data_IF_951886522970
#
_entry.id   IF_951886522970
#
_cell.length_a   1.000
_cell.length_b   1.000
_cell.length_c   1.000
_cell.angle_alpha   90.00
_cell.angle_beta   90.00
_cell.angle_gamma   90.00
#
_symmetry.space_group_name_H-M   'P 1'
#
loop_
_entity.id
_entity.type
_entity.pdbx_description
1 polymer ?
#
# COMPACT_ATOMS: atom_id res chain seq x y z
N UNK A 1 9.75 26.92 -3.83
CA UNK A 1 8.69 26.30 -3.05
C UNK A 1 9.32 26.70 -1.53
N UNK A 2 10.47 26.45 -1.51
CA UNK A 2 10.59 25.92 0.39
C UNK A 2 10.46 27.36 1.07
N UNK A 3 10.36 28.27 0.66
CA UNK A 3 10.09 30.16 1.41
C UNK A 3 8.68 29.58 1.96
N UNK A 4 7.64 29.09 0.87
CA UNK A 4 6.43 29.19 1.12
C UNK A 4 6.35 28.35 1.92
N UNK A 5 6.38 26.77 1.96
CA UNK A 5 6.35 26.01 3.08
C UNK A 5 6.86 26.69 4.36
N UNK A 6 7.86 26.79 4.53
CA UNK A 6 8.42 27.47 6.10
C UNK A 6 7.60 28.16 6.46
N UNK A 7 6.89 29.37 5.89
CA UNK A 7 5.90 30.69 6.16
C UNK A 7 5.01 29.88 6.95
N UNK A 8 4.58 28.73 6.66
CA UNK A 8 3.20 28.28 6.88
C UNK A 8 3.83 27.91 8.62
N UNK A 9 4.88 26.84 8.75
CA UNK A 9 5.11 27.11 10.01
C UNK A 9 5.77 27.89 10.78
N UNK A 10 5.91 28.91 10.45
CA UNK A 10 6.10 30.47 11.02
C UNK A 10 4.67 30.61 11.20
N UNK A 11 3.36 31.00 10.80
CA UNK A 11 2.76 31.50 10.79
C UNK A 11 1.17 30.60 11.53
N UNK A 12 2.11 29.29 11.56
CA UNK A 12 0.69 28.29 12.52
C UNK A 12 0.42 27.38 11.25
N UNK A 13 -0.15 25.83 12.00
CA UNK A 13 -0.76 25.42 10.78
C UNK A 13 -2.87 25.67 11.10
N UNK A 14 -3.00 26.24 9.54
CA UNK A 14 -4.02 26.31 9.68
C UNK A 14 -5.09 25.19 10.18
N UNK A 15 -6.37 25.29 10.95
CA UNK A 15 -7.65 24.95 10.92
C UNK A 15 -8.09 23.55 9.66
N UNK A 16 -8.61 22.77 10.00
CA UNK A 16 -9.18 21.62 8.72
C UNK A 16 -10.13 22.50 8.26
N UNK A 17 -10.71 22.59 6.70
CA UNK A 17 -11.31 23.14 5.79
C UNK A 17 -11.73 22.44 4.84
N UNK A 18 -13.20 22.05 4.43
CA UNK A 18 -13.61 21.52 3.86
C UNK A 18 -13.85 22.19 1.93
N UNK A 19 -13.59 21.59 1.00
CA UNK A 19 -13.09 20.23 0.59
C UNK A 19 -11.80 20.05 0.97
N UNK A 20 -11.17 18.54 1.64
CA UNK A 20 -10.31 18.41 1.95
C UNK A 20 -9.80 17.65 0.31
N UNK A 21 -8.27 17.72 0.23
CA UNK A 21 -7.80 17.09 -1.04
C UNK A 21 -7.87 15.44 -0.96
N UNK A 22 -7.98 15.00 -1.96
CA UNK A 22 -8.26 13.76 -1.74
C UNK A 22 -7.45 12.64 -2.89
N UNK A 23 -7.32 11.77 -2.68
CA UNK A 23 -6.55 10.67 -3.67
C UNK A 23 -7.25 10.52 -5.16
N UNK A 24 -6.86 10.21 -6.12
CA UNK A 24 -8.20 9.94 -7.66
C UNK A 24 -8.69 8.31 -7.29
N UNK A 25 -8.32 7.65 -6.28
CA UNK A 25 -9.33 6.45 -5.89
C UNK A 25 -10.46 6.54 -5.69
N UNK A 26 -11.60 6.30 -6.29
CA UNK A 26 -13.10 6.84 -6.50
C UNK A 26 -13.37 5.83 -5.10
N UNK A 27 -14.22 6.51 -4.21
CA UNK A 27 -15.05 6.24 -2.88
C UNK A 27 -14.32 5.95 -1.46
N UNK A 28 -13.09 6.01 -1.65
CA UNK A 28 -12.51 6.46 -0.57
C UNK A 28 -12.92 7.58 0.72
N UNK A 29 -12.97 6.33 1.99
CA UNK A 29 -13.73 7.42 3.02
C UNK A 29 -12.30 7.66 3.79
N UNK A 30 -12.30 9.21 3.63
CA UNK A 30 -11.39 9.39 4.91
C UNK A 30 -11.56 9.70 6.36
N UNK A 31 -11.38 9.86 7.27
CA UNK A 31 -11.62 10.18 8.91
C UNK A 31 -10.59 10.84 9.16
N UNK A 32 -10.81 11.81 9.67
CA UNK A 32 -9.85 12.65 10.13
C UNK A 32 -9.94 13.40 11.68
N UNK A 33 -9.11 13.03 12.39
CA UNK A 33 -8.66 13.76 13.82
C UNK A 33 -8.26 14.46 14.11
N UNK A 34 -7.67 15.67 15.51
CA UNK A 34 -6.93 16.08 15.96
C UNK A 34 -5.40 15.23 15.69
N UNK A 35 -5.66 13.88 16.66
CA UNK A 35 -4.36 13.48 16.21
C UNK A 35 -3.99 13.19 14.83
N UNK A 36 -4.58 12.70 13.81
CA UNK A 36 -4.15 13.07 12.35
C UNK A 36 -3.58 14.35 12.15
N UNK A 37 -4.53 15.47 12.45
CA UNK A 37 -3.55 16.98 12.72
C UNK A 37 -2.41 16.95 12.86
N UNK A 38 -2.02 16.93 14.15
CA UNK A 38 -0.74 16.29 15.01
C UNK A 38 0.32 16.03 14.61
N UNK A 39 -0.14 14.27 13.88
CA UNK A 39 0.70 14.05 13.38
C UNK A 39 1.01 14.86 11.85
N UNK A 40 0.64 14.85 11.23
CA UNK A 40 0.61 15.67 9.41
C UNK A 40 1.34 16.00 10.31
N UNK A 41 1.65 17.71 11.25
CA UNK A 41 2.02 18.98 11.64
C UNK A 41 3.65 18.67 11.42
N UNK A 42 3.70 17.43 12.52
CA UNK A 42 5.13 16.59 12.58
C UNK A 42 6.06 16.22 11.51
N UNK A 43 5.28 15.53 10.70
CA UNK A 43 5.69 15.14 9.45
C UNK A 43 5.78 16.40 8.48
N UNK A 44 5.19 17.05 8.30
CA UNK A 44 5.28 18.17 7.60
C UNK A 44 6.63 19.03 7.95
N UNK A 45 6.85 19.19 8.81
CA UNK A 45 8.23 19.37 9.32
C UNK A 45 9.44 18.87 8.94
N UNK A 46 9.53 18.18 9.47
CA UNK A 46 10.64 16.42 8.89
C UNK A 46 10.54 16.59 7.60
N UNK A 47 9.61 16.65 6.77
CA UNK A 47 9.50 16.38 5.12
C UNK A 47 10.34 18.06 4.58
N UNK A 48 9.84 18.96 5.12
CA UNK A 48 10.65 20.02 4.97
C UNK A 48 11.96 20.49 5.06
N UNK A 49 12.40 19.84 6.16
CA UNK A 49 14.13 19.65 6.83
C UNK A 49 14.60 19.08 5.81
N UNK A 50 14.34 18.01 4.86
CA UNK A 50 14.79 16.55 4.84
C UNK A 50 14.98 16.80 3.22
N UNK A 51 13.53 17.14 2.72
CA UNK A 51 13.84 17.35 1.30
C UNK A 51 14.13 18.69 0.36
N UNK A 52 15.04 18.30 -0.63
CA UNK A 52 15.58 19.55 -0.70
C UNK A 52 14.28 20.43 -2.03
N UNK A 53 13.45 21.50 -1.26
CA UNK A 53 12.83 22.08 -2.05
C UNK A 53 13.15 23.62 -2.16
N UNK A 54 14.18 23.58 -2.55
CA UNK A 54 15.16 24.85 -2.96
C UNK A 54 15.69 25.01 -4.13
N UNK A 55 15.72 23.60 -4.86
CA UNK A 55 16.55 23.76 -6.33
C UNK A 55 14.99 22.86 -7.16
N UNK A 56 14.33 22.21 -6.62
CA UNK A 56 13.39 21.36 -7.54
C UNK A 56 12.35 21.58 -7.66
N UNK A 57 12.07 21.59 -9.10
CA UNK A 57 10.35 22.35 -9.41
C UNK A 57 9.43 21.43 -9.06
N UNK A 58 9.58 19.84 -9.29
CA UNK A 58 8.57 18.68 -9.63
C UNK A 58 8.99 17.81 -8.45
N UNK A 59 8.62 17.55 -7.15
CA UNK A 59 8.65 16.96 -5.91
C UNK A 59 7.86 15.36 -6.10
N UNK A 60 8.31 14.53 -5.95
CA UNK A 60 7.51 12.89 -5.35
C UNK A 60 7.59 12.21 -3.99
N UNK A 61 6.38 12.70 -3.54
CA UNK A 61 6.67 11.96 -2.07
C UNK A 61 6.10 10.76 -2.16
N UNK A 62 6.68 9.43 -1.90
CA UNK A 62 5.70 8.33 -1.67
C UNK A 62 5.05 8.03 -0.63
N UNK A 63 4.52 7.60 -0.17
CA UNK A 63 3.60 7.26 1.27
C UNK A 63 3.13 5.82 1.23
N UNK A 64 3.90 4.81 1.49
CA UNK A 64 3.86 3.55 1.74
C UNK A 64 3.43 3.00 3.56
N UNK A 65 2.78 1.67 3.46
CA UNK A 65 2.16 1.59 4.86
C UNK A 65 1.12 0.26 4.51
N UNK A 66 1.22 -0.38 5.57
CA UNK A 66 0.06 -1.83 5.64
C UNK A 66 -1.53 -0.90 5.24
N UNK A 67 -2.80 -1.71 5.10
CA UNK A 67 -3.76 -1.27 5.08
C UNK A 67 -3.85 -0.99 7.02
N UNK A 68 -4.69 0.82 6.62
CA UNK A 68 -4.92 1.09 8.15
C UNK A 68 -3.57 1.93 8.76
N UNK A 69 -2.43 1.62 7.88
CA UNK A 69 -1.59 2.74 8.72
C UNK A 69 -1.92 4.22 8.74
N UNK A 70 -2.83 5.43 8.04
CA UNK A 70 -3.34 6.38 7.79
C UNK A 70 -2.72 6.86 6.77
N UNK A 71 -1.87 6.31 5.77
CA UNK A 71 -1.80 6.84 4.44
C UNK A 71 -2.09 7.51 3.83
N UNK A 72 -4.08 7.61 3.14
CA UNK A 72 -4.57 8.22 2.76
C UNK A 72 -5.09 9.83 3.64
N UNK A 73 -5.11 9.22 5.13
CA UNK A 73 -5.38 10.68 5.56
C UNK A 73 -4.28 11.24 6.40
N UNK A 74 -3.05 10.71 6.17
CA UNK A 74 -1.94 11.57 6.39
C UNK A 74 -0.85 12.23 4.79
N UNK A 75 -1.86 11.64 3.57
CA UNK A 75 -1.59 12.52 2.41
C UNK A 75 -2.62 13.28 2.08
N UNK A 76 -3.64 13.33 2.68
CA UNK A 76 -4.96 14.23 2.61
C UNK A 76 -4.30 15.04 3.47
N UNK A 77 -3.78 15.18 4.39
CA UNK A 77 -3.67 16.47 5.55
C UNK A 77 -1.79 16.96 4.90
N UNK A 78 -1.21 16.53 4.58
CA UNK A 78 0.03 17.17 4.08
C UNK A 78 -0.58 17.56 2.45
N UNK A 79 -1.34 17.51 1.77
CA UNK A 79 -1.97 18.03 0.36
C UNK A 79 -2.64 19.60 0.79
N UNK A 80 -3.04 19.04 1.97
CA UNK A 80 -3.84 20.17 2.11
C UNK A 80 -2.82 21.47 2.79
N UNK A 81 -1.97 21.02 3.74
CA UNK A 81 -1.04 22.36 4.35
C UNK A 81 -0.38 22.81 3.51
N UNK A 82 0.25 21.86 1.76
CA UNK A 82 1.10 22.09 1.30
C UNK A 82 0.61 23.01 0.10
N UNK A 83 -0.82 23.34 -0.33
CA UNK A 83 -1.95 23.81 -0.48
C UNK A 83 -2.21 25.34 -0.22
N UNK A 84 -2.40 25.01 1.29
CA UNK A 84 -2.74 26.55 2.37
C UNK A 84 -0.78 27.25 2.09
N UNK A 85 0.38 26.49 2.59
CA UNK A 85 1.38 27.28 1.27
C UNK A 85 1.61 28.14 0.33
N UNK A 86 0.43 27.67 -0.28
CA UNK A 86 0.66 28.19 -1.86
C UNK A 86 1.21 27.10 -2.81
N UNK A 87 1.71 26.18 -2.43
CA UNK A 87 2.08 25.17 -3.54
C UNK A 87 1.31 23.73 -3.55
N UNK A 88 0.65 23.67 -5.03
CA UNK A 88 -0.50 22.57 -5.64
C UNK A 88 0.28 21.46 -5.66
N UNK A 89 -0.45 20.34 -5.13
CA UNK A 89 -0.05 19.18 -4.43
C UNK A 89 -0.80 18.43 -5.38
N UNK A 90 -0.77 17.27 -5.80
CA UNK A 90 -1.56 16.11 -6.64
C UNK A 90 -1.49 15.23 -5.84
N UNK A 91 -2.44 14.37 -4.93
CA UNK A 91 -2.12 13.02 -4.53
C UNK A 91 -2.49 11.70 -5.53
N UNK A 92 -1.72 11.00 -6.09
CA UNK A 92 -1.77 9.93 -6.71
C UNK A 92 -2.08 8.59 -5.72
N UNK A 93 -2.76 8.03 -6.48
CA UNK A 93 -3.48 6.35 -6.17
C UNK A 93 -2.59 5.46 -7.04
N UNK A 94 -1.39 5.09 -5.96
CA UNK A 94 -0.87 3.53 -6.54
C UNK A 94 -1.77 2.14 -7.36
N UNK A 95 -3.25 2.26 -6.13
CA UNK A 95 -3.93 1.15 -6.25
C UNK A 95 -5.09 1.09 -7.75
N UNK A 96 -4.66 1.65 -8.84
CA UNK A 96 -5.30 2.00 -9.85
C UNK A 96 -4.26 1.38 -11.08
N UNK A 97 -3.32 0.83 -10.29
CA UNK A 97 -2.20 0.49 -11.51
C UNK A 97 -1.82 -1.07 -11.36
N UNK A 98 -2.56 -1.73 -10.60
CA UNK A 98 -2.43 -3.64 -10.76
C UNK A 98 -2.59 -4.06 -12.54
N UNK A 99 -2.08 -5.11 -12.47
CA UNK A 99 -2.67 -5.86 -13.86
C UNK A 99 -4.09 -6.07 -14.07
N UNK A 100 -5.10 -6.40 -12.61
CA UNK A 100 -6.46 -6.84 -12.64
C UNK A 100 -7.34 -5.97 -11.96
N UNK A 101 -8.60 -5.91 -11.73
CA UNK A 101 -9.29 -5.44 -11.39
C UNK A 101 -9.28 -5.93 -9.91
N UNK A 102 -9.80 -5.42 -8.53
CA UNK A 102 -9.21 -6.22 -7.51
C UNK A 102 -10.16 -7.74 -7.47
N UNK A 103 -11.44 -7.54 -7.45
CA UNK A 103 -12.40 -9.16 -7.70
C UNK A 103 -11.44 -9.99 -8.49
N UNK A 104 -10.94 -9.58 -9.92
CA UNK A 104 -10.04 -10.64 -10.50
C UNK A 104 -8.72 -11.32 -9.90
N UNK A 105 -7.98 -9.96 -9.51
CA UNK A 105 -6.60 -10.00 -8.52
C UNK A 105 -7.10 -11.25 -7.64
N UNK A 106 -7.69 -11.07 -6.67
CA UNK A 106 -8.44 -11.69 -5.77
C UNK A 106 -8.64 -13.20 -6.02
N UNK A 107 -9.38 -13.47 -7.22
CA UNK A 107 -9.69 -14.70 -7.84
C UNK A 107 -7.78 -15.63 -8.57
N UNK A 108 -7.48 -14.55 -9.13
CA UNK A 108 -6.09 -15.25 -9.83
C UNK A 108 -4.93 -15.25 -8.22
N UNK A 109 -4.56 -14.71 -7.27
CA UNK A 109 -4.53 -15.24 -5.98
C UNK A 109 -4.51 -16.32 -5.69
N UNK A 110 -6.08 -16.65 -5.54
CA UNK A 110 -6.62 -18.21 -4.99
C UNK A 110 -6.04 -19.02 -6.39
N UNK A 111 -6.53 -19.02 -7.33
CA UNK A 111 -5.86 -20.04 -8.52
C UNK A 111 -4.17 -20.06 -8.31
N UNK A 112 -3.30 -18.93 -8.29
CA UNK A 112 -1.80 -19.35 -8.01
C UNK A 112 -1.28 -20.30 -6.99
N UNK A 113 -1.98 -20.28 -5.84
CA UNK A 113 -1.60 -20.76 -4.93
C UNK A 113 -2.23 -22.00 -4.88
N UNK A 114 -3.91 -22.57 -5.24
CA UNK A 114 -4.19 -23.76 -5.19
C UNK A 114 -3.56 -24.52 -6.74
N UNK A 115 -2.74 -24.16 -7.28
CA UNK A 115 -2.53 -24.39 -8.40
C UNK A 115 -0.98 -25.26 -8.04
N UNK A 116 -0.25 -23.83 -7.14
CA UNK A 116 1.26 -24.72 -7.11
C UNK A 116 1.29 -25.81 -5.36
N UNK A 117 0.14 -25.57 -5.18
CA UNK A 117 0.13 -26.29 -3.90
C UNK A 117 -0.29 -28.09 -4.02
N UNK A 118 -1.24 -28.02 -5.40
CA UNK A 118 -1.52 -29.48 -5.57
C UNK A 118 -0.27 -29.68 -6.74
N UNK A 119 0.17 -29.56 -7.37
CA UNK A 119 1.63 -29.68 -8.39
C UNK A 119 2.10 -30.30 -7.74
N UNK A 120 2.61 -29.48 -6.29
CA UNK A 120 3.67 -30.00 -5.30
C UNK A 120 3.07 -31.68 -4.54
N UNK A 121 2.13 -31.18 -4.94
CA UNK A 121 1.63 -33.26 -3.88
C UNK A 121 1.81 -34.20 -4.86
N UNK A 122 1.40 -33.84 -6.41
CA UNK A 122 1.92 -34.80 -7.66
C UNK A 122 2.82 -35.15 -7.96
N UNK A 123 4.29 -34.21 -7.65
CA UNK A 123 5.62 -34.14 -7.98
C UNK A 123 6.53 -35.08 -6.82
N UNK A 124 5.38 -34.82 -5.69
CA UNK A 124 6.25 -35.59 -4.45
C UNK A 124 5.31 -36.86 -4.09
N UNK A 125 4.40 -37.17 -5.23
CA UNK A 125 3.35 -38.81 -5.83
C UNK A 125 2.85 -38.81 -3.99
N UNK A 126 2.39 -37.83 -3.66
CA UNK A 126 0.95 -37.58 -2.26
C UNK A 126 -0.11 -37.19 -2.96
N UNK A 127 -0.18 -36.78 -3.88
CA UNK A 127 -1.58 -36.42 -4.69
C UNK A 127 -2.52 -37.99 -5.04
N UNK A 128 -3.49 -37.76 -4.38
CA UNK A 128 -4.58 -39.16 -4.64
C UNK A 128 -6.23 -38.81 -4.64
N UNK A 129 -7.41 -39.33 -4.89
CA UNK A 129 -8.43 -39.38 -4.85
C UNK A 129 -8.96 -38.77 -3.09
N UNK A 130 -8.78 -39.21 -2.44
CA UNK A 130 -8.60 -38.83 -0.93
C UNK A 130 -8.39 -37.74 -0.75
N UNK A 131 -6.33 -37.20 -1.15
CA UNK A 131 -6.47 -35.99 -1.01
C UNK A 131 -7.48 -35.05 -1.67
N UNK A 132 -7.65 -35.13 -3.02
CA UNK A 132 -8.37 -34.44 -3.84
C UNK A 132 -10.17 -34.07 -3.37
N UNK A 133 -10.38 -35.41 -2.35
CA UNK A 133 -11.94 -34.70 -1.73
C UNK A 133 -11.77 -34.03 -0.83
N UNK A 134 -10.88 -34.14 -0.04
CA UNK A 134 -10.29 -33.13 1.10
C UNK A 134 -10.19 -31.57 0.60
N UNK A 135 -9.31 -31.62 -0.35
CA UNK A 135 -9.25 -30.79 -1.24
C UNK A 135 -10.68 -29.71 -1.45
N UNK A 136 -11.07 -30.08 -2.23
CA UNK A 136 -12.38 -30.05 -2.51
C UNK A 136 -13.14 -29.61 -1.45
N UNK A 137 -13.54 -29.90 -0.43
CA UNK A 137 -13.81 -29.45 0.88
C UNK A 137 -13.55 -28.23 1.61
N UNK A 138 -12.26 -28.54 1.57
CA UNK A 138 -11.39 -26.78 2.06
C UNK A 138 -11.89 -25.78 1.00
N UNK A 139 -11.60 -25.96 -0.08
CA UNK A 139 -12.21 -25.36 -1.40
C UNK A 139 -13.55 -24.58 -1.06
N UNK A 140 -14.74 -24.97 -0.86
CA UNK A 140 -15.99 -24.84 -0.31
C UNK A 140 -16.28 -24.33 0.81
N UNK A 141 -15.26 -24.30 1.49
CA UNK A 141 -15.15 -23.77 3.22
C UNK A 141 -14.49 -22.21 2.82
N UNK A 142 -13.61 -21.80 1.66
CA UNK A 142 -12.66 -21.60 1.58
C UNK A 142 -11.82 -20.80 2.82
N UNK A 143 -10.95 -22.26 3.07
CA UNK A 143 -10.12 -22.31 4.16
C UNK A 143 -8.29 -23.00 3.89
N UNK A 144 -8.15 -22.41 2.93
CA UNK A 144 -7.28 -23.30 1.89
C UNK A 144 -5.34 -22.87 2.56
N UNK A 145 -5.61 -21.90 3.36
CA UNK A 145 -4.62 -21.13 4.12
C UNK A 145 -4.07 -21.37 5.67
N UNK A 146 -5.48 -22.64 6.18
CA UNK A 146 -5.42 -22.84 7.15
C UNK A 146 -4.19 -23.57 7.99
N UNK A 147 -3.45 -23.14 9.05
CA UNK A 147 -2.83 -24.00 9.81
C UNK A 147 -3.25 -24.85 10.22
N UNK A 148 -4.56 -25.49 10.97
CA UNK A 148 -5.34 -26.45 11.66
C UNK A 148 -4.86 -28.22 11.10
N UNK A 149 -4.73 -27.71 9.92
CA UNK A 149 -4.77 -29.00 9.04
C UNK A 149 -3.27 -29.54 8.57
N UNK A 150 -1.92 -28.68 9.03
CA UNK A 150 -1.06 -29.07 9.39
C UNK A 150 -0.63 -30.31 10.39
N UNK A 151 -1.59 -30.29 11.40
CA UNK A 151 -1.70 -31.25 12.46
C UNK A 151 -2.94 -32.53 11.82
N UNK A 152 -3.10 -32.34 10.89
CA UNK A 152 -4.99 -33.31 10.50
C UNK A 152 -4.14 -34.11 9.69
N UNK A 153 -3.79 -33.47 8.31
CA UNK A 153 -2.94 -34.53 6.77
C UNK A 153 -1.26 -34.25 7.14
N UNK A 154 -0.63 -35.09 6.77
CA UNK A 154 1.34 -35.29 6.67
C UNK A 154 1.12 -34.88 5.48
N UNK A 155 0.73 -34.46 4.19
CA UNK A 155 0.66 -34.26 2.98
C UNK A 155 0.61 -32.19 2.95
N UNK A 156 -0.18 -31.62 3.70
CA UNK A 156 -0.38 -30.73 3.81
C UNK A 156 0.42 -29.62 4.06
N UNK A 157 1.55 -29.99 4.96
CA UNK A 157 3.01 -29.28 4.86
C UNK A 157 3.40 -28.64 3.20
N UNK A 158 3.41 -29.97 2.57
CA UNK A 158 3.92 -29.62 1.19
C UNK A 158 2.63 -28.89 0.34
N UNK A 159 1.36 -29.04 0.49
CA UNK A 159 0.69 -28.11 0.17
C UNK A 159 0.73 -26.92 0.16
N UNK A 160 0.84 -26.58 1.58
CA UNK A 160 0.71 -25.14 2.29
C UNK A 160 1.96 -24.25 2.14
N UNK A 161 3.45 -24.94 1.89
CA UNK A 161 4.75 -23.81 1.38
C UNK A 161 4.41 -23.83 0.23
N UNK A 162 4.30 -24.99 -0.76
CA UNK A 162 4.23 -24.61 -2.23
C UNK A 162 3.54 -23.33 -2.91
N UNK A 163 1.88 -23.57 -2.07
CA UNK A 163 1.12 -22.40 -2.21
C UNK A 163 1.50 -20.80 -1.63
N UNK A 164 1.86 -20.77 -0.22
CA UNK A 164 2.17 -19.76 -0.22
C UNK A 164 3.55 -19.21 -1.03
N UNK A 165 4.48 -19.74 -1.24
CA UNK A 165 5.79 -19.94 -2.05
C UNK A 165 5.24 -18.70 -3.23
N UNK A 166 4.58 -19.56 -3.55
CA UNK A 166 3.71 -19.14 -5.04
C UNK A 166 2.99 -18.16 -5.27
N UNK A 167 2.16 -17.83 -4.04
CA UNK A 167 2.01 -16.44 -3.55
C UNK A 167 2.71 -15.56 -3.15
N UNK A 168 3.96 -15.32 -2.69
CA UNK A 168 4.72 -14.58 -2.40
C UNK A 168 5.70 -14.18 -3.56
N UNK A 169 5.54 -15.51 -4.48
CA UNK A 169 6.38 -14.65 -5.64
C UNK A 169 5.66 -14.05 -6.25
N UNK A 170 4.22 -13.70 -6.56
CA UNK A 170 3.40 -12.76 -7.39
C UNK A 170 2.74 -11.62 -6.54
N UNK A 171 2.58 -11.20 -5.14
CA UNK A 171 1.86 -10.57 -3.98
C UNK A 171 2.98 -9.52 -4.68
N UNK A 172 2.74 -8.67 -4.58
CA UNK A 172 3.96 -6.76 -4.51
C UNK A 172 5.26 -7.13 -5.83
N UNK A 173 4.86 -7.96 -6.89
CA UNK A 173 5.71 -8.02 -7.78
C UNK A 173 5.00 -7.48 -8.94
N UNK A 174 6.19 -7.39 -9.96
CA UNK A 174 5.56 -7.33 -11.64
C UNK A 174 4.62 -8.09 -12.28
N UNK A 175 4.48 -8.96 -11.89
CA UNK A 175 3.44 -9.92 -12.27
C UNK A 175 1.98 -9.52 -11.42
N UNK A 176 2.01 -8.91 -10.31
CA UNK A 176 0.76 -8.28 -9.61
C UNK A 176 0.24 -6.89 -10.41
N UNK A 177 1.53 -5.98 -10.54
CA UNK A 177 1.20 -4.70 -10.33
C UNK A 177 2.22 -4.06 -11.65
N UNK A 178 1.32 -3.25 -12.20
CA UNK A 178 1.96 -2.23 -13.44
C UNK A 178 2.78 -1.13 -13.25
N UNK A 179 4.22 -1.75 -12.54
CA UNK A 179 4.96 -1.08 -12.31
C UNK A 179 5.90 -0.05 -13.58
N UNK A 180 5.82 -0.21 -14.76
CA UNK A 180 5.97 0.35 -15.81
C UNK A 180 4.71 1.63 -16.19
N UNK A 181 3.81 1.55 -15.91
CA UNK A 181 2.60 1.98 -16.29
C UNK A 181 2.75 3.07 -15.18
N UNK A 182 3.06 3.48 -13.78
CA UNK A 182 3.03 4.25 -12.76
C UNK A 182 4.45 4.84 -12.83
N UNK A 183 5.15 4.35 -13.31
CA UNK A 183 7.14 5.15 -14.10
C UNK A 183 6.61 5.78 -14.70
N UNK A 184 6.09 5.35 -16.03
CA UNK A 184 5.68 6.52 -16.44
C UNK A 184 5.09 8.16 -16.52
N UNK A 185 3.89 7.70 -15.65
CA UNK A 185 3.34 8.65 -14.81
C UNK A 185 4.05 9.69 -13.68
N UNK A 186 4.97 9.00 -13.12
CA UNK A 186 6.40 9.06 -12.26
C UNK A 186 7.23 10.27 -13.03
N UNK A 187 7.87 10.02 -14.18
CA UNK A 187 8.66 10.34 -15.21
C UNK A 187 7.87 11.71 -15.81
N UNK A 188 6.69 11.78 -16.35
CA UNK A 188 6.37 12.97 -17.21
C UNK A 188 5.87 14.04 -16.26
N UNK A 189 5.44 14.19 -14.80
CA UNK A 189 5.08 15.01 -13.66
C UNK A 189 6.58 15.14 -13.89
N UNK A 190 7.69 14.74 -13.52
CA UNK A 190 9.08 14.93 -13.15
C UNK A 190 9.88 15.98 -14.75
N UNK A 191 9.28 15.65 -15.54
CA UNK A 191 9.50 16.02 -17.20
C UNK A 191 8.59 17.80 -17.03
N UNK A 192 7.68 18.15 -16.16
CA UNK A 192 7.24 19.26 -16.28
C UNK A 192 5.88 19.27 -17.14
N UNK A 193 5.01 17.58 -17.69
CA UNK A 193 3.99 17.93 -18.32
C UNK A 193 2.93 18.40 -17.98
N UNK A 194 2.20 19.67 -18.36
CA UNK A 194 0.92 19.92 -17.48
C UNK A 194 -0.21 19.05 -18.38
N UNK A 195 0.00 17.97 -18.65
CA UNK A 195 -1.50 17.29 -19.10
C UNK A 195 -0.84 16.01 -19.03
N UNK A 196 -1.26 15.60 -17.63
CA UNK A 196 -0.82 13.74 -18.20
C UNK A 196 -2.44 12.87 -18.16
N UNK A 197 -2.27 12.03 -19.00
CA UNK A 197 -3.21 10.97 -18.94
C UNK A 197 -2.77 9.79 -17.71
N UNK A 198 -3.75 9.96 -16.60
CA UNK A 198 -4.08 8.85 -15.06
C UNK A 198 -4.50 7.99 -15.71
N UNK A 199 -4.39 6.53 -15.49
CA UNK A 199 -5.45 5.05 -15.24
C UNK A 199 -6.15 5.46 -14.12
N UNK A 200 -7.61 4.74 -14.37
CA UNK A 200 -8.31 5.02 -13.38
C UNK A 200 -9.39 3.53 -13.39
N UNK A 201 -9.45 2.52 -12.14
CA UNK A 201 -9.93 1.52 -12.31
C UNK A 201 -11.03 1.65 -10.72
N UNK A 202 -12.06 0.89 -11.34
CA UNK A 202 -12.78 0.67 -10.31
C UNK A 202 -13.20 -0.69 -9.84
N UNK A 203 -13.62 -1.37 -9.48
CA UNK A 203 -14.24 -2.71 -8.96
C UNK A 203 -15.01 -3.79 -10.05
N UNK A 204 -15.22 -3.16 -10.99
CA UNK A 204 -15.94 -3.67 -12.17
C UNK A 204 -15.38 -4.06 -13.56
N UNK A 205 -15.16 -5.05 -14.04
CA UNK A 205 -14.79 -4.74 -15.44
C UNK A 205 -14.78 -3.36 -16.22
N UNK A 206 -16.19 -2.76 -16.37
CA UNK A 206 -16.48 -1.92 -17.25
C UNK A 206 -15.91 -0.81 -16.33
N UNK A 207 -15.10 -0.42 -15.24
CA UNK A 207 -14.37 0.68 -14.53
C UNK A 207 -13.64 0.59 -14.79
N UNK A 208 -13.08 1.13 -16.20
CA UNK A 208 -11.60 1.16 -16.87
C UNK A 208 -11.53 2.30 -17.78
N UNK A 209 -10.87 3.40 -17.24
CA UNK A 209 -10.61 4.39 -18.19
C UNK A 209 -9.60 5.53 -18.12
N UNK A 210 -9.17 6.16 -18.81
CA UNK A 210 -8.32 7.66 -18.53
C UNK A 210 -8.68 8.65 -18.40
N UNK A 211 -8.72 9.43 -17.00
CA UNK A 211 -8.28 11.02 -17.22
C UNK A 211 -7.35 11.71 -17.80
N UNK A 212 -7.43 12.65 -18.25
CA UNK A 212 -6.42 13.50 -18.73
C UNK A 212 -6.56 15.15 -17.30
N UNK A 213 -5.50 14.51 -16.47
CA UNK A 213 -5.59 15.59 -15.56
C UNK A 213 -4.51 16.64 -15.62
N UNK A 214 -4.61 18.32 -15.13
CA UNK A 214 -4.17 19.29 -15.06
C UNK A 214 -2.67 19.30 -13.29
N UNK A 215 -2.19 19.73 -14.51
CA UNK A 215 -0.33 19.72 -13.63
C UNK A 215 0.00 20.79 -13.51
N UNK A 216 -0.68 21.63 -14.51
CA UNK A 216 0.11 23.43 -14.83
C UNK A 216 0.52 23.73 -13.64
N UNK A 217 -0.22 23.60 -12.98
CA UNK A 217 0.05 24.62 -10.84
C UNK A 217 0.70 23.72 -9.79
N UNK A 218 0.73 22.29 -10.48
CA UNK A 218 1.12 21.16 -9.36
C UNK A 218 2.99 21.26 -9.08
N UNK A 219 3.38 21.17 -8.35
CA UNK A 219 4.20 20.95 -7.83
C UNK A 219 5.33 19.97 -7.13
N UNK A 220 3.99 19.53 -6.10
CA UNK A 220 4.40 18.40 -5.36
C UNK A 220 3.08 16.96 -6.01
N UNK A 221 3.76 15.49 -6.08
CA UNK A 221 3.16 14.40 -5.71
C UNK A 221 3.31 13.61 -5.17
N UNK A 222 1.97 13.73 -4.30
CA UNK A 222 2.16 12.68 -3.11
C UNK A 222 1.49 11.05 -3.55
N UNK A 223 2.40 9.75 -4.28
CA UNK A 223 2.29 8.83 -4.36
C UNK A 223 1.84 8.24 -3.42
N UNK A 224 0.27 7.64 -2.93
CA UNK A 224 0.22 6.74 -1.90
C UNK A 224 0.15 5.60 -1.92
N UNK A 225 0.48 4.55 -1.79
CA UNK A 225 0.41 3.44 -2.15
C UNK A 225 0.83 2.41 -1.15
N UNK A 226 0.49 1.26 -0.88
CA UNK A 226 0.95 0.03 -0.27
C UNK A 226 2.71 -0.12 -0.89
N UNK A 227 2.68 -0.48 -2.04
CA UNK A 227 3.93 -0.42 -2.24
C UNK A 227 5.08 0.72 -3.06
N UNK A 228 4.73 1.93 -2.10
CA UNK A 228 5.14 2.87 -1.99
C UNK A 228 6.19 2.68 -2.39
N UNK A 229 7.40 2.01 -1.43
CA UNK A 229 8.66 1.46 -1.54
C UNK A 229 8.77 0.19 -2.20
N UNK A 230 8.33 0.32 -3.47
CA UNK A 230 8.95 -1.19 -4.38
C UNK A 230 10.39 -0.19 -4.94
N UNK A 231 11.36 -1.22 -5.31
CA UNK A 231 12.18 -1.57 -5.54
C UNK A 231 12.86 -0.28 -6.92
N UNK A 232 11.69 -1.24 -7.85
CA UNK A 232 11.72 -0.16 -9.14
C UNK A 232 10.93 1.27 -9.76
N UNK A 233 10.23 1.55 -8.64
CA UNK A 233 9.72 3.12 -8.84
C UNK A 233 10.93 3.75 -8.92
N UNK A 234 10.83 4.96 -9.60
CA UNK A 234 11.52 5.62 -10.06
C UNK A 234 11.18 7.17 -10.05
N UNK A 235 12.02 8.36 -9.71
CA UNK A 235 11.98 9.34 -9.76
C UNK A 235 11.54 9.95 -8.48
N UNK A 236 11.05 9.00 -7.85
CA UNK A 236 11.12 9.26 -6.40
C UNK A 236 11.84 10.18 -5.63
N UNK A 237 11.57 11.69 -4.83
CA UNK A 237 12.64 12.30 -4.07
C UNK A 237 12.45 11.99 -2.39
N UNK A 238 11.31 11.33 -2.01
CA UNK A 238 11.20 11.07 -0.58
C UNK A 238 10.35 9.90 -0.46
N UNK A 239 10.89 8.86 0.08
CA UNK A 239 10.11 7.75 0.51
C UNK A 239 9.50 7.92 1.53
N UNK A 240 8.42 8.05 2.44
CA UNK A 240 8.03 7.82 3.74
C UNK A 240 6.95 6.19 3.81
N UNK A 241 7.74 5.81 5.06
CA UNK A 241 7.17 4.61 5.55
C UNK A 241 6.51 4.63 6.45
N UNK A 242 5.01 4.64 6.75
CA UNK A 242 3.77 4.28 7.77
C UNK A 242 4.46 3.21 8.48
N UNK A 243 4.38 3.11 9.77
CA UNK A 243 4.91 1.83 10.20
C UNK A 243 3.34 1.63 11.18
N UNK A 244 3.22 0.00 11.01
CA UNK A 244 1.94 0.01 12.01
C UNK A 244 2.42 -1.41 12.12
N UNK A 245 2.20 -1.94 13.52
CA UNK A 245 3.18 -2.68 14.07
C UNK A 245 1.78 -4.08 13.92
N UNK A 246 2.24 -5.72 14.24
CA UNK A 246 0.94 -6.24 14.32
C UNK A 246 -0.34 -6.48 14.44
N UNK A 247 0.11 -6.13 15.92
CA UNK A 247 -1.11 -5.77 16.85
C UNK A 247 -2.07 -4.84 16.33
N UNK A 248 -1.45 -3.27 15.24
CA UNK A 248 -2.09 -2.56 15.41
C UNK A 248 -3.08 -2.97 14.08
N UNK A 249 -2.51 -3.79 13.04
CA UNK A 249 -2.50 -4.36 11.57
C UNK A 249 -3.50 -5.24 12.43
N UNK A 250 -3.64 -5.84 13.26
CA UNK A 250 -4.86 -7.05 13.38
C UNK A 250 -5.99 -6.62 14.25
N UNK A 251 -5.60 -5.29 15.35
CA UNK A 251 -7.15 -4.66 15.74
C UNK A 251 -7.89 -4.11 14.46
N UNK A 252 -7.07 -3.65 13.49
CA UNK A 252 -7.83 -3.02 12.02
C UNK A 252 -8.58 -3.95 11.38
N UNK A 253 -7.50 -5.21 11.17
CA UNK A 253 -8.70 -6.10 10.99
C UNK A 253 -9.51 -6.61 11.39
N UNK A 254 -9.62 -6.49 12.73
CA UNK A 254 -11.14 -6.92 12.85
C UNK A 254 -12.09 -5.60 12.91
N UNK A 255 -11.81 -4.41 12.91
CA UNK A 255 -12.59 -3.74 12.65
C UNK A 255 -13.38 -3.21 11.17
N UNK A 256 -12.93 -3.85 10.11
CA UNK A 256 -13.10 -4.11 8.80
C UNK A 256 -13.72 -5.72 8.58
N UNK A 257 -13.83 -6.63 9.36
CA UNK A 257 -14.10 -7.80 9.37
C UNK A 257 -15.81 -8.22 9.52
N UNK A 258 -16.28 -6.86 9.33
CA UNK A 258 -17.77 -6.83 9.16
C UNK A 258 -18.22 -7.07 7.87
N UNK A 259 -17.04 -7.28 7.02
CA UNK A 259 -17.07 -7.74 5.09
C UNK A 259 -17.27 -9.29 5.40
N UNK A 260 -17.61 -9.83 4.66
CA UNK A 260 -18.21 -11.32 4.82
C UNK A 260 -17.19 -12.44 4.86
N UNK A 261 -15.74 -12.12 4.39
CA UNK A 261 -15.10 -13.36 4.10
C UNK A 261 -13.17 -12.51 4.72
N UNK A 262 -13.39 -11.45 5.14
CA UNK A 262 -12.31 -10.73 5.47
C UNK A 262 -11.60 -11.38 6.51
N UNK A 263 -11.96 -12.21 7.25
CA UNK A 263 -11.40 -13.15 8.51
C UNK A 263 -10.88 -14.52 7.86
N UNK A 264 -11.20 -14.89 6.52
CA UNK A 264 -10.57 -16.52 6.12
C UNK A 264 -8.95 -16.47 6.41
N UNK A 265 -8.50 -17.80 6.41
CA UNK A 265 -7.33 -18.54 6.47
C UNK A 265 -6.58 -17.80 5.24
N UNK A 266 -6.97 -18.12 4.35
CA UNK A 266 -6.11 -17.59 2.81
C UNK A 266 -6.06 -15.94 3.14
N UNK A 267 -7.19 -15.55 3.41
CA UNK A 267 -7.09 -13.45 3.23
C UNK A 267 -5.58 -13.08 4.33
N UNK A 268 -5.82 -14.04 5.14
CA UNK A 268 -5.39 -13.86 6.35
C UNK A 268 -3.39 -14.01 6.10
N UNK A 269 -3.21 -15.00 5.19
CA UNK A 269 -2.05 -15.70 4.55
C UNK A 269 -1.41 -14.69 3.50
N UNK A 270 -2.17 -13.84 2.73
CA UNK A 270 -2.24 -12.91 1.69
C UNK A 270 -1.64 -11.58 2.42
N UNK A 271 -2.35 -10.89 3.84
CA UNK A 271 -2.05 -9.94 4.16
C UNK A 271 -0.92 -10.12 5.26
N UNK A 272 -0.39 -11.43 5.41
CA UNK A 272 0.76 -12.05 6.20
C UNK A 272 1.91 -11.96 5.11
N UNK A 273 1.82 -12.06 3.97
CA UNK A 273 3.00 -12.15 2.89
C UNK A 273 3.22 -10.67 2.73
N UNK A 274 1.89 -9.75 2.47
CA UNK A 274 2.66 -8.39 2.50
C UNK A 274 2.45 -7.26 3.28
N UNK A 275 2.68 -8.22 4.29
CA UNK A 275 3.34 -7.09 5.63
C UNK A 275 5.14 -7.62 5.60
N UNK A 276 4.99 -8.72 5.35
CA UNK A 276 6.49 -9.34 5.10
C UNK A 276 7.18 -8.16 4.27
N UNK A 277 6.71 -8.74 3.00
CA UNK A 277 7.38 -7.69 1.88
C UNK A 277 7.40 -5.82 2.13
N UNK A 278 6.24 -5.48 3.04
CA UNK A 278 6.37 -3.84 3.80
C UNK A 278 7.90 -4.09 4.60
N UNK A 279 8.20 -4.91 5.08
CA UNK A 279 9.47 -5.23 6.05
C UNK A 279 10.50 -5.39 5.16
N UNK A 280 10.33 -5.92 4.10
CA UNK A 280 11.61 -6.41 3.64
C UNK A 280 12.09 -5.31 2.41
N UNK A 281 10.50 -3.92 2.62
CA UNK A 281 11.07 -2.62 1.60
C UNK A 281 11.40 -1.75 2.42
N UNK A 282 11.22 -1.57 3.90
CA UNK A 282 11.12 -0.47 4.58
C UNK A 282 12.67 -0.41 4.83
N UNK A 283 14.08 -0.86 4.48
CA UNK A 283 15.44 -0.42 4.35
C UNK A 283 15.39 1.12 2.90
N UNK A 284 14.32 0.92 2.29
CA UNK A 284 13.92 1.68 1.22
C UNK A 284 13.51 3.34 1.44
N UNK A 285 12.75 2.82 2.94
CA UNK A 285 12.38 4.84 3.23
C UNK A 285 13.60 5.77 3.42
N UNK A 286 13.07 6.72 3.41
CA UNK A 286 14.37 8.27 3.98
C UNK A 286 13.54 8.17 5.33
N UNK A 287 11.96 8.17 5.43
CA UNK A 287 11.63 7.94 7.08
C UNK A 287 10.90 7.25 7.23
N UNK A 288 10.84 6.77 8.43
CA UNK A 288 9.99 5.98 9.66
C UNK A 288 9.12 6.41 10.39
N UNK A 289 7.40 6.26 9.68
CA UNK A 289 7.41 7.26 11.03
C UNK A 289 5.96 5.93 11.65
N UNK A 290 6.01 6.46 12.79
CA UNK A 290 5.38 5.59 13.41
C UNK A 290 3.64 5.68 13.26
N UNK A 291 2.72 4.71 13.94
CA UNK A 291 1.44 5.24 14.19
C UNK A 291 0.69 6.04 15.45
N UNK A 292 1.84 6.26 16.20
CA UNK A 292 2.24 7.44 17.83
C UNK A 292 2.49 8.77 16.96
N UNK A 293 2.96 8.86 15.58
CA UNK A 293 3.42 10.44 15.17
C UNK A 293 4.92 10.49 15.66
N UNK A 294 5.49 9.30 15.69
CA UNK A 294 7.26 9.31 15.88
C UNK A 294 7.76 9.05 15.04
N UNK A 295 8.97 9.99 14.42
CA UNK A 295 10.10 9.13 13.98
C UNK A 295 11.02 8.30 14.25
N UNK A 296 10.95 7.35 13.56
CA UNK A 296 11.59 6.41 13.62
C UNK A 296 13.06 5.99 13.04
N UNK A 297 14.16 5.85 13.76
CA UNK A 297 15.56 5.07 13.57
C UNK A 297 14.98 3.47 13.06
N UNK A 298 15.95 3.37 12.62
CA UNK A 298 16.42 1.29 11.94
C UNK A 298 16.12 0.40 12.94
N UNK A 299 16.30 1.10 13.81
CA UNK A 299 17.15 0.00 15.12
C UNK A 299 15.69 0.16 16.10
N UNK A 300 15.18 1.46 16.09
CA UNK A 300 13.93 1.71 16.62
C UNK A 300 12.47 0.73 16.00
N UNK A 301 12.71 0.79 14.72
CA UNK A 301 11.64 0.23 14.02
C UNK A 301 12.12 -1.33 14.13
N UNK A 302 12.81 -1.87 13.81
CA UNK A 302 13.25 -3.63 14.30
C UNK A 302 12.74 -3.72 15.27
N UNK A 303 12.69 -3.15 16.66
CA UNK A 303 12.61 -3.62 18.00
C UNK A 303 11.05 -3.60 17.97
N UNK A 304 10.06 -2.51 17.38
CA UNK A 304 9.11 -2.70 17.12
C UNK A 304 8.18 -3.67 16.32
N UNK A 305 9.11 -4.39 15.16
CA UNK A 305 8.34 -5.50 14.84
C UNK A 305 8.94 -6.91 15.56
N UNK A 306 9.49 -6.69 15.79
CA UNK A 306 10.24 -7.92 16.72
C UNK A 306 10.36 -8.45 17.86
N UNK A 307 9.54 -7.51 18.66
CA UNK A 307 8.94 -7.45 20.48
C UNK A 307 7.47 -7.61 19.94
N UNK A 308 6.98 -8.02 18.81
CA UNK A 308 5.48 -7.85 18.45
C UNK A 308 5.06 -9.33 18.54
#
# INVERSE_FOLDING_TARGET
MKEQLLTLIEQGFPVMEEPMPRGDMPGDKIFYSEDSFDKAQTLYKELISKIDFETQDKIIISVSGGSGSGKTTLASILAFYFEKAGVGTYILSGDNYPHRIPEYNDAERVQIYRDAAQKALVEEGRYNEDVKAILEHIYQVFNDGSLDYLSQYDWYQTYHLAGERALADYLGTDKELNIPAINRVLKEFKEGNDRIWLKRMGCTPEALWYDQVDFANKKIMILEWTHGNHADLRGIDFRLFLNSTPAETMAYRKLRARDGHADSAFVTMVLGIEQEKLHQQSPMADLIFSKDGVVLDYDQYLSLIEGA
#
